data_IF_609279595158
#
_entry.id   IF_609279595158
#
_cell.length_a   1.000
_cell.length_b   1.000
_cell.length_c   1.000
_cell.angle_alpha   90.00
_cell.angle_beta   90.00
_cell.angle_gamma   90.00
#
_symmetry.space_group_name_H-M   'P 1'
#
loop_
_entity.id
_entity.type
_entity.pdbx_description
1 polymer ?
#
# COMPACT_ATOMS: atom_id res chain seq x y z
N UNK A 1 27.40 13.25 -13.88
CA UNK A 1 27.42 12.45 -14.78
C UNK A 1 26.14 10.92 -14.86
N UNK A 2 25.67 10.37 -15.58
CA UNK A 2 24.68 9.27 -14.88
C UNK A 2 25.13 7.63 -15.51
N UNK A 3 25.16 6.64 -14.77
CA UNK A 3 26.10 5.80 -15.26
C UNK A 3 25.69 4.52 -14.59
N UNK A 4 25.77 3.25 -15.10
CA UNK A 4 24.88 1.82 -14.39
C UNK A 4 26.18 1.88 -13.24
N UNK A 5 25.17 0.61 -12.38
CA UNK A 5 26.05 0.28 -11.26
C UNK A 5 26.54 -0.78 -11.85
N UNK A 6 27.80 -1.43 -11.09
CA UNK A 6 28.31 -2.76 -11.43
C UNK A 6 28.71 -3.17 -12.70
N UNK A 7 27.51 -3.03 -13.64
CA UNK A 7 27.76 -3.55 -14.68
C UNK A 7 27.03 -2.66 -16.00
N UNK A 8 27.26 -2.86 -16.97
CA UNK A 8 26.72 -2.09 -18.00
C UNK A 8 24.93 -2.29 -18.56
N UNK A 9 24.55 -3.08 -17.45
CA UNK A 9 23.14 -2.92 -17.71
C UNK A 9 22.33 -3.18 -16.17
N UNK A 10 23.01 -2.22 -15.30
CA UNK A 10 22.54 -1.94 -13.59
C UNK A 10 21.54 -1.36 -13.97
N UNK A 11 21.16 -1.07 -12.56
CA UNK A 11 20.60 0.17 -12.07
C UNK A 11 21.43 1.54 -12.16
N UNK A 12 20.96 2.62 -12.88
CA UNK A 12 21.23 3.54 -13.29
C UNK A 12 21.17 4.74 -12.01
N UNK A 13 22.42 4.85 -11.58
CA UNK A 13 23.05 6.25 -10.57
C UNK A 13 23.02 7.39 -11.51
N UNK A 14 23.10 8.81 -11.14
CA UNK A 14 23.71 9.97 -11.22
C UNK A 14 25.03 10.30 -9.94
N UNK A 15 25.90 10.67 -10.61
CA UNK A 15 26.87 11.05 -9.57
C UNK A 15 27.42 12.43 -9.73
N UNK A 16 27.61 13.08 -8.79
CA UNK A 16 28.83 14.42 -8.99
C UNK A 16 29.88 13.63 -9.53
N UNK A 17 31.02 14.36 -10.38
CA UNK A 17 32.54 13.95 -10.80
C UNK A 17 33.24 13.68 -9.48
N UNK A 18 32.91 14.15 -8.42
CA UNK A 18 33.22 14.71 -6.90
C UNK A 18 33.79 13.72 -5.79
N UNK A 19 32.60 12.40 -6.01
CA UNK A 19 31.67 11.85 -4.99
C UNK A 19 32.63 10.18 -5.31
N UNK A 20 33.73 10.29 -5.35
CA UNK A 20 34.80 8.71 -5.50
C UNK A 20 34.39 8.07 -4.39
N UNK A 21 33.86 8.46 -2.96
CA UNK A 21 33.36 7.74 -2.03
C UNK A 21 32.21 6.80 -1.78
N UNK A 22 31.37 6.90 -2.77
CA UNK A 22 30.59 6.11 -3.09
C UNK A 22 30.71 4.59 -3.48
N UNK A 23 32.18 4.43 -3.86
CA UNK A 23 32.46 3.14 -4.35
C UNK A 23 32.64 2.21 -3.29
N UNK A 24 32.89 2.41 -2.41
CA UNK A 24 33.45 2.26 -1.47
C UNK A 24 31.78 1.53 -0.80
N UNK A 25 30.97 1.56 -1.00
CA UNK A 25 29.38 1.45 -0.24
C UNK A 25 28.77 0.10 -1.42
N UNK A 26 29.29 0.37 -2.29
CA UNK A 26 29.02 -0.64 -3.52
C UNK A 26 28.83 -2.16 -2.98
N UNK A 27 27.63 -2.48 -3.74
CA UNK A 27 27.77 -4.12 -3.39
C UNK A 27 26.44 -4.85 -3.14
N UNK A 28 26.17 -5.88 -2.90
CA UNK A 28 24.81 -6.45 -3.07
C UNK A 28 23.70 -6.05 -1.66
N UNK A 29 22.86 -5.79 -2.34
CA UNK A 29 21.47 -5.32 -1.07
C UNK A 29 21.01 -6.64 -1.13
N UNK A 30 20.84 -6.99 0.43
CA UNK A 30 19.99 -8.70 0.43
C UNK A 30 18.59 -7.75 1.08
N UNK A 31 18.36 -6.82 1.13
CA UNK A 31 17.01 -6.71 0.95
C UNK A 31 16.24 -6.34 -0.02
N UNK A 32 15.09 -6.50 -0.02
CA UNK A 32 13.82 -6.41 -1.07
C UNK A 32 13.15 -5.47 -1.33
N UNK A 33 12.87 -4.45 -1.44
CA UNK A 33 12.21 -3.45 -1.80
C UNK A 33 10.59 -3.63 -2.69
N UNK A 34 9.55 -3.56 -1.89
CA UNK A 34 8.71 -3.74 -2.35
C UNK A 34 8.06 -2.36 -2.82
N UNK A 35 6.86 -2.39 -3.77
CA UNK A 35 5.70 -1.18 -4.11
C UNK A 35 4.56 -1.65 -2.86
N UNK A 36 3.96 -0.52 -2.77
CA UNK A 36 2.76 -0.68 -2.13
C UNK A 36 1.56 -0.97 -2.58
N UNK A 37 0.56 -1.39 -2.52
CA UNK A 37 -0.89 -1.81 -2.95
C UNK A 37 -1.55 -0.91 -3.87
N UNK A 38 -1.81 -1.56 -4.92
CA UNK A 38 -2.94 -0.57 -5.99
C UNK A 38 -4.14 -1.12 -5.14
N UNK A 39 -4.31 0.10 -4.87
CA UNK A 39 -6.75 0.16 -4.46
C UNK A 39 -7.23 1.02 -5.33
N UNK A 40 -6.84 0.73 -6.54
CA UNK A 40 -7.72 1.41 -7.64
C UNK A 40 -9.19 0.86 -7.89
N UNK A 41 -9.95 1.63 -8.29
CA UNK A 41 -10.13 3.01 -8.07
C UNK A 41 -10.52 3.62 -6.83
N UNK A 42 -9.51 4.30 -6.49
CA UNK A 42 -9.45 5.18 -5.12
C UNK A 42 -10.86 5.07 -4.53
N UNK A 43 -12.30 6.17 -5.81
CA UNK A 43 -13.71 5.96 -5.42
C UNK A 43 -14.22 4.42 -5.07
N UNK A 44 -13.68 3.60 -4.81
CA UNK A 44 -14.35 2.25 -4.91
C UNK A 44 -13.36 1.69 -3.22
N UNK A 45 -12.18 1.71 -3.42
CA UNK A 45 -11.12 1.27 -2.12
C UNK A 45 -10.91 1.94 -1.02
N UNK A 46 -11.15 3.53 -1.50
CA UNK A 46 -10.56 4.31 -0.24
C UNK A 46 -11.92 4.52 0.42
N UNK A 47 -11.95 4.30 2.04
CA UNK A 47 -13.09 5.09 2.70
C UNK A 47 -12.52 5.65 4.07
N UNK A 48 -13.71 6.37 4.46
CA UNK A 48 -14.09 6.89 5.38
C UNK A 48 -15.02 6.57 6.70
N UNK A 49 -14.52 6.24 8.09
CA UNK A 49 -14.83 5.56 8.77
C UNK A 49 -15.58 6.43 9.46
N UNK A 50 -17.46 6.98 9.37
CA UNK A 50 -18.38 7.50 9.96
C UNK A 50 -18.54 6.97 11.44
N UNK A 51 -19.27 5.92 11.41
CA UNK A 51 -19.53 5.55 12.69
C UNK A 51 -19.00 4.01 13.40
N UNK A 52 -18.73 3.35 14.37
CA UNK A 52 -18.37 2.31 14.82
C UNK A 52 -19.87 1.46 15.45
N UNK A 53 -20.57 0.92 14.83
CA UNK A 53 -21.67 -0.15 15.50
C UNK A 53 -21.02 -0.95 16.81
N UNK A 54 -22.66 -1.33 17.65
CA UNK A 54 -21.78 -2.43 18.69
C UNK A 54 -21.70 -3.71 18.21
N UNK A 55 -21.75 -4.21 16.89
CA UNK A 55 -21.62 -5.50 16.67
C UNK A 55 -20.67 -5.39 15.36
N UNK A 56 -19.80 -4.39 16.26
CA UNK A 56 -18.09 -4.60 15.11
C UNK A 56 -18.14 -3.88 13.87
N UNK A 57 -19.63 -3.85 13.10
CA UNK A 57 -19.80 -3.36 11.47
C UNK A 57 -18.96 -1.70 12.29
N UNK A 58 -18.89 -1.49 10.74
CA UNK A 58 -18.87 0.07 10.60
C UNK A 58 -19.95 0.83 9.40
N UNK A 59 -20.31 2.27 9.71
CA UNK A 59 -20.52 2.75 8.86
C UNK A 59 -19.60 3.75 7.83
N UNK A 60 -19.26 3.61 6.19
CA UNK A 60 -18.55 4.22 5.37
C UNK A 60 -19.33 4.79 4.92
N UNK A 61 -18.57 5.51 3.94
CA UNK A 61 -18.44 6.62 2.97
C UNK A 61 -17.18 6.77 2.46
N UNK A 62 -17.40 6.13 0.89
CA UNK A 62 -16.16 5.77 0.15
C UNK A 62 -15.98 7.29 -0.41
N UNK A 63 -14.86 7.42 -0.88
CA UNK A 63 -14.16 8.51 -1.40
C UNK A 63 -14.04 9.11 -2.94
N UNK A 64 -14.95 8.94 -3.73
CA UNK A 64 -14.56 9.22 -5.11
C UNK A 64 -13.82 10.42 -5.47
N UNK A 65 -13.73 11.67 -4.94
CA UNK A 65 -13.66 12.93 -5.03
C UNK A 65 -11.47 12.64 -5.10
N UNK A 66 -11.06 11.63 -4.47
CA UNK A 66 -9.84 11.13 -4.52
C UNK A 66 -9.16 10.35 -5.93
N UNK A 67 -10.49 9.96 -6.89
CA UNK A 67 -9.97 9.71 -7.70
C UNK A 67 -10.32 10.41 -9.14
N UNK A 68 -10.12 10.25 -10.29
CA UNK A 68 -10.25 10.91 -11.13
C UNK A 68 -11.79 10.51 -11.86
N UNK A 69 -12.01 8.89 -11.81
CA UNK A 69 -13.39 9.05 -12.03
C UNK A 69 -14.61 9.22 -11.64
N UNK A 70 -15.56 9.26 -12.61
CA UNK A 70 -17.19 9.77 -11.94
C UNK A 70 -17.54 8.21 -11.25
N UNK A 71 -17.74 8.31 -10.23
CA UNK A 71 -18.08 7.35 -9.04
C UNK A 71 -19.02 7.83 -8.49
N UNK A 72 -20.23 7.25 -8.66
CA UNK A 72 -21.10 8.10 -7.20
C UNK A 72 -20.92 7.69 -5.86
N UNK A 73 -20.80 9.15 -4.77
CA UNK A 73 -20.75 8.91 -3.28
C UNK A 73 -21.71 7.93 -2.91
N UNK A 74 -21.70 6.82 -1.68
CA UNK A 74 -22.69 5.96 -0.84
C UNK A 74 -21.60 6.03 0.45
N UNK A 75 -22.67 6.37 1.47
CA UNK A 75 -22.91 5.20 2.80
C UNK A 75 -23.13 4.25 3.00
N UNK A 76 -22.34 2.97 3.63
CA UNK A 76 -22.81 1.77 3.16
C UNK A 76 -22.43 1.06 5.17
N UNK A 77 -23.33 0.31 5.10
CA UNK A 77 -22.93 -0.32 6.62
C UNK A 77 -21.64 -1.85 6.08
N UNK A 78 -21.07 -1.71 6.59
CA UNK A 78 -19.44 -3.00 5.95
C UNK A 78 -19.15 -3.52 7.45
N UNK A 79 -18.68 -4.69 7.13
CA UNK A 79 -17.82 -5.76 8.40
C UNK A 79 -16.23 -4.80 8.15
N UNK A 80 -15.78 -5.10 9.59
CA UNK A 80 -14.48 -3.76 9.85
C UNK A 80 -13.44 -4.66 9.54
N UNK A 81 -13.56 -6.26 9.32
CA UNK A 81 -12.17 -6.90 9.42
C UNK A 81 -11.18 -6.40 7.74
N UNK A 82 -11.56 -6.46 6.88
CA UNK A 82 -11.15 -6.00 5.47
C UNK A 82 -10.83 -4.17 5.55
N UNK A 83 -11.21 -3.84 6.75
CA UNK A 83 -10.85 -2.37 6.32
C UNK A 83 -9.29 -2.09 6.94
N UNK A 84 -8.70 -1.54 6.76
CA UNK A 84 -7.05 -1.35 7.03
C UNK A 84 -6.66 0.29 6.44
N UNK A 85 -6.44 0.66 8.35
CA UNK A 85 -5.76 2.20 7.61
C UNK A 85 -4.31 2.32 6.79
N UNK A 86 -4.53 3.72 5.91
CA UNK A 86 -3.45 3.68 4.75
C UNK A 86 -2.30 4.89 5.00
N UNK A 87 -1.76 4.47 3.80
CA UNK A 87 -0.63 5.61 3.35
C UNK A 87 -0.26 5.78 2.23
N UNK A 88 -0.34 7.07 1.73
CA UNK A 88 0.29 7.58 0.48
C UNK A 88 1.47 8.22 0.39
N UNK A 89 2.69 8.13 -0.62
CA UNK A 89 3.78 9.18 -0.52
C UNK A 89 3.73 10.44 0.19
N UNK A 90 2.72 11.30 -0.24
CA UNK A 90 2.63 12.76 0.73
C UNK A 90 2.01 12.72 2.00
N UNK A 91 2.09 11.90 2.92
CA UNK A 91 1.65 11.28 4.08
C UNK A 91 3.07 10.94 4.79
N UNK A 92 4.18 10.99 3.97
CA UNK A 92 5.63 10.50 4.74
C UNK A 92 6.21 11.67 4.73
N UNK A 93 6.61 11.93 6.16
CA UNK A 93 7.78 13.00 6.42
C UNK A 93 8.91 12.18 6.63
N UNK A 94 10.34 13.10 7.36
CA UNK A 94 11.38 11.88 7.47
C UNK A 94 11.06 11.61 8.97
N UNK A 95 11.04 10.76 9.16
CA UNK A 95 11.43 9.66 10.43
C UNK A 95 10.13 9.40 10.84
N UNK A 96 8.98 10.16 10.19
CA UNK A 96 7.41 10.42 10.58
C UNK A 96 6.64 9.96 9.36
N UNK A 97 5.19 8.85 9.54
CA UNK A 97 4.66 8.66 8.74
C UNK A 97 2.99 9.14 9.30
N UNK A 98 2.47 9.30 8.68
CA UNK A 98 0.69 10.02 9.21
C UNK A 98 -0.23 9.31 8.55
N UNK A 99 -0.96 8.27 9.18
CA UNK A 99 -2.00 7.61 8.12
C UNK A 99 -3.06 8.80 8.33
N UNK A 100 -3.93 9.04 7.30
CA UNK A 100 -4.83 9.72 7.03
C UNK A 100 -6.48 9.57 6.22
N UNK A 101 -6.38 7.77 5.92
CA UNK A 101 -7.50 7.33 5.70
C UNK A 101 -7.49 5.69 5.23
N UNK A 102 -8.21 5.30 5.53
CA UNK A 102 -8.72 3.51 5.07
C UNK A 102 -9.12 2.96 4.00
N UNK A 103 -8.14 2.06 4.14
CA UNK A 103 -8.97 1.45 2.40
C UNK A 103 -9.36 -0.44 2.61
N UNK A 104 -10.37 -1.07 1.91
CA UNK A 104 -10.49 -2.37 1.65
C UNK A 104 -9.09 -3.01 1.29
N UNK A 105 -8.77 -3.92 1.62
CA UNK A 105 -7.95 -5.12 1.81
C UNK A 105 -9.08 -6.47 0.68
N UNK A 106 -8.94 -6.53 0.03
CA UNK A 106 -9.56 -8.00 -0.77
C UNK A 106 -9.28 -9.08 -1.24
N UNK A 107 -7.82 -9.27 -0.83
CA UNK A 107 -6.81 -10.21 -1.37
C UNK A 107 -6.22 -10.66 0.40
N UNK A 108 -6.03 -12.13 -0.24
CA UNK A 108 -5.18 -13.01 0.76
C UNK A 108 -3.72 -12.65 0.84
N UNK A 109 -3.04 -12.00 1.57
CA UNK A 109 -1.59 -11.78 1.11
C UNK A 109 -0.86 -12.92 1.69
N UNK A 110 -1.04 -14.26 2.40
CA UNK A 110 -0.24 -15.05 1.98
C UNK A 110 -0.33 -15.72 0.45
N UNK A 111 -1.79 -16.23 0.28
CA UNK A 111 -2.32 -16.65 -0.74
C UNK A 111 -1.83 -16.15 -2.20
N UNK A 112 -1.48 -14.33 -1.77
CA UNK A 112 -1.52 -13.57 -3.11
C UNK A 112 -2.89 -13.55 -4.13
N UNK A 113 -4.05 -13.77 -3.71
CA UNK A 113 -4.89 -14.23 -4.36
C UNK A 113 -6.44 -13.71 -4.10
N UNK A 114 -7.55 -13.34 -4.80
CA UNK A 114 -8.39 -12.35 -4.05
C UNK A 114 -9.19 -13.52 -3.05
N UNK A 115 -10.03 -13.07 -1.97
CA UNK A 115 -10.85 -13.77 -1.25
C UNK A 115 -11.49 -14.18 -2.00
N UNK A 116 -12.01 -15.44 -2.16
CA UNK A 116 -13.24 -16.76 -3.02
C UNK A 116 -14.17 -16.08 -2.98
N UNK A 117 -14.96 -16.23 -3.90
CA UNK A 117 -16.23 -15.42 -3.94
C UNK A 117 -17.35 -15.90 -2.86
N UNK A 118 -17.20 -17.13 -2.56
CA UNK A 118 -17.79 -17.94 -1.84
C UNK A 118 -17.61 -17.55 -0.26
N UNK A 119 -16.63 -17.50 0.03
CA UNK A 119 -15.97 -16.95 1.34
C UNK A 119 -16.28 -15.24 1.80
N UNK A 120 -16.32 -14.83 0.67
CA UNK A 120 -16.47 -13.55 0.89
C UNK A 120 -17.88 -12.95 0.95
N UNK A 121 -18.86 -13.80 0.13
CA UNK A 121 -20.33 -13.59 0.14
C UNK A 121 -20.90 -14.14 1.85
N UNK A 122 -19.87 -15.49 1.84
CA UNK A 122 -20.51 -16.41 3.98
C UNK A 122 -19.78 -14.99 4.80
N UNK A 123 -18.53 -14.86 4.80
CA UNK A 123 -17.87 -14.08 6.18
C UNK A 123 -17.88 -12.41 5.81
N UNK A 124 -18.33 -12.02 4.85
CA UNK A 124 -18.49 -10.55 4.79
C UNK A 124 -19.49 -10.27 3.35
N UNK A 125 -20.92 -10.34 4.16
CA UNK A 125 -22.18 -10.14 2.96
C UNK A 125 -22.20 -8.91 2.62
N UNK A 126 -22.18 -8.02 3.77
CA UNK A 126 -22.12 -6.24 3.51
C UNK A 126 -21.11 -5.89 2.52
N UNK A 127 -19.96 -6.00 2.85
CA UNK A 127 -19.02 -5.50 1.77
C UNK A 127 -18.97 -6.33 0.58
N UNK A 128 -19.19 -7.75 0.20
CA UNK A 128 -19.32 -8.15 -0.76
C UNK A 128 -20.63 -7.19 -1.26
N UNK A 129 -21.93 -6.70 -1.14
CA UNK A 129 -22.69 -6.23 -1.55
C UNK A 129 -22.30 -4.81 -1.82
N UNK A 130 -21.33 -3.51 -0.86
CA UNK A 130 -20.88 -3.15 -1.41
C UNK A 130 -20.11 -2.75 -2.55
N UNK A 131 -19.05 -3.70 -2.83
CA UNK A 131 -18.07 -3.80 -3.92
C UNK A 131 -19.27 -3.99 -5.32
N UNK A 132 -20.37 -5.18 -5.32
CA UNK A 132 -21.18 -5.57 -6.01
C UNK A 132 -22.01 -4.73 -7.02
N UNK A 133 -22.28 -3.31 -5.97
CA UNK A 133 -22.70 -1.96 -6.65
C UNK A 133 -21.23 -1.65 -7.80
N UNK A 134 -20.27 -1.96 -7.16
CA UNK A 134 -19.24 -1.10 -7.82
C UNK A 134 -19.35 -1.83 -9.60
N UNK A 135 -19.43 -2.93 -9.51
CA UNK A 135 -18.88 -4.10 -10.37
C UNK A 135 -18.03 -3.82 -11.60
N UNK A 136 -19.32 -2.70 -12.30
CA UNK A 136 -19.07 -2.44 -13.92
C UNK A 136 -17.37 -1.32 -13.79
N UNK A 137 -17.69 -0.56 -12.17
CA UNK A 137 -16.51 0.78 -12.40
C UNK A 137 -15.01 -0.24 -12.56
N UNK A 138 -15.37 -1.20 -11.62
CA UNK A 138 -14.02 -2.38 -10.85
C UNK A 138 -13.64 -3.31 -12.50
N UNK A 139 -14.77 -3.65 -13.06
CA UNK A 139 -13.71 -4.53 -14.45
C UNK A 139 -13.73 -3.21 -15.98
N UNK A 140 -14.39 -2.14 -15.56
CA UNK A 140 -13.57 -0.69 -16.54
C UNK A 140 -12.24 0.01 -16.28
N UNK A 141 -11.33 -0.91 -15.22
CA UNK A 141 -10.06 -0.35 -14.93
C UNK A 141 -8.87 -0.04 -16.01
N UNK A 142 -8.94 1.26 -16.13
CA UNK A 142 -7.63 1.65 -17.14
C UNK A 142 -6.21 0.79 -17.53
N UNK A 143 -6.10 0.07 -15.87
CA UNK A 143 -4.60 -0.82 -16.04
C UNK A 143 -5.06 -1.95 -16.46
N UNK A 144 -4.58 -2.42 -17.48
CA UNK A 144 -4.46 -3.93 -19.09
C UNK A 144 -4.61 -5.11 -17.49
N UNK A 145 -3.31 -5.13 -16.64
CA UNK A 145 -2.67 -6.01 -15.78
C UNK A 145 -3.87 -5.92 -15.06
N UNK A 146 -4.35 -5.13 -14.25
CA UNK A 146 -5.82 -5.34 -12.67
C UNK A 146 -6.76 -5.43 -13.69
N UNK A 147 -7.13 -4.89 -14.82
CA UNK A 147 -8.51 -5.54 -15.23
C UNK A 147 -8.34 -6.87 -15.81
N UNK A 148 -7.21 -7.52 -16.24
CA UNK A 148 -7.07 -8.93 -16.45
C UNK A 148 -7.19 -9.70 -15.35
N UNK A 149 -6.57 -9.44 -14.22
CA UNK A 149 -6.86 -10.27 -13.03
C UNK A 149 -8.31 -10.21 -12.30
N UNK A 150 -9.04 -9.19 -12.78
CA UNK A 150 -10.26 -9.16 -12.01
C UNK A 150 -11.07 -9.97 -13.02
N UNK A 151 -10.83 -9.79 -14.37
CA UNK A 151 -11.90 -10.84 -15.18
C UNK A 151 -11.64 -12.33 -14.78
N UNK A 152 -10.43 -12.65 -14.53
CA UNK A 152 -9.75 -13.66 -14.53
C UNK A 152 -10.31 -14.64 -13.19
N UNK A 153 -9.88 -13.79 -11.80
CA UNK A 153 -9.69 -13.93 -10.01
C UNK A 153 -11.42 -13.81 -9.70
N UNK A 154 -11.36 -12.06 -9.90
CA UNK A 154 -12.69 -11.73 -9.07
C UNK A 154 -12.53 -10.68 -9.36
N UNK A 155 -13.96 -9.54 -9.49
CA UNK A 155 -14.37 -8.48 -9.76
C UNK A 155 -13.65 -7.55 -9.14
N UNK A 156 -13.29 -7.82 -7.66
CA UNK A 156 -13.21 -6.88 -6.63
C UNK A 156 -11.45 -7.42 -6.01
N UNK A 157 -10.35 -7.93 -7.22
CA UNK A 157 -9.49 -8.21 -7.10
C UNK A 157 -8.36 -7.03 -6.89
N UNK A 158 -7.37 -7.15 -6.18
CA UNK A 158 -6.31 -5.87 -6.12
C UNK A 158 -5.05 -6.23 -6.50
N UNK A 159 -3.71 -6.07 -6.39
CA UNK A 159 -2.84 -6.18 -6.98
C UNK A 159 -1.78 -5.66 -5.85
N UNK A 160 -0.38 -6.14 -6.22
CA UNK A 160 0.92 -5.95 -5.30
C UNK A 160 0.59 -6.07 -3.78
N UNK A 161 -0.45 -6.85 -3.58
CA UNK A 161 -0.53 -7.56 -1.94
C UNK A 161 0.41 -8.74 -2.08
N UNK A 162 1.18 -9.11 -0.72
CA UNK A 162 1.89 -10.27 0.05
C UNK A 162 1.58 -10.08 1.16
N UNK A 163 2.74 -11.21 1.83
CA UNK A 163 3.07 -11.35 3.10
C UNK A 163 3.41 -10.30 3.80
N UNK A 164 4.62 -9.45 2.79
CA UNK A 164 4.99 -8.50 2.84
C UNK A 164 4.10 -7.05 3.49
N UNK A 165 3.01 -7.43 2.76
CA UNK A 165 1.86 -6.50 3.20
C UNK A 165 1.54 -6.25 4.52
N UNK A 166 1.55 -7.35 5.27
CA UNK A 166 1.22 -6.92 6.65
C UNK A 166 2.19 -7.71 7.64
N UNK A 167 3.60 -7.47 7.45
CA UNK A 167 5.07 -7.42 8.15
C UNK A 167 4.61 -6.65 9.13
N UNK A 168 5.03 -6.80 10.94
CA UNK A 168 4.95 -5.60 11.72
C UNK A 168 5.62 -4.97 11.89
N UNK A 169 6.74 -4.46 11.05
CA UNK A 169 7.34 -3.34 10.57
C UNK A 169 7.42 -3.14 9.40
N UNK A 170 7.38 -1.98 8.80
CA UNK A 170 8.00 -1.20 7.04
C UNK A 170 8.39 -0.60 7.54
N UNK A 171 9.70 -0.18 6.54
CA UNK A 171 10.52 1.06 6.26
C UNK A 171 9.86 1.40 4.72
N UNK A 172 9.21 2.38 4.88
CA UNK A 172 8.51 3.49 3.76
C UNK A 172 9.00 4.87 3.27
N UNK A 173 9.21 4.25 2.23
CA UNK A 173 9.76 5.68 1.69
C UNK A 173 8.75 5.93 0.38
N UNK A 174 8.70 7.40 -0.09
CA UNK A 174 8.07 7.94 -1.40
C UNK A 174 8.83 7.13 -2.26
N UNK A 175 7.79 6.71 -3.20
CA UNK A 175 8.20 6.71 -4.40
C UNK A 175 8.79 7.70 -5.47
N UNK A 176 7.62 8.43 -5.33
CA UNK A 176 7.78 9.95 -6.30
C UNK A 176 7.68 11.00 -5.75
N UNK A 177 9.38 11.51 -5.41
CA UNK A 177 10.04 12.83 -4.87
C UNK A 177 11.18 12.85 -5.18
N UNK A 178 11.75 14.21 -5.42
CA UNK A 178 13.00 14.41 -5.41
C UNK A 178 14.26 14.88 -4.30
N UNK A 179 13.50 13.63 -3.24
CA UNK A 179 14.33 13.42 -2.33
C UNK A 179 14.07 12.33 -1.69
N UNK A 180 14.63 11.14 -1.05
CA UNK A 180 14.33 10.54 0.12
C UNK A 180 13.98 10.56 1.50
N UNK A 181 12.13 10.65 1.87
CA UNK A 181 11.48 10.42 2.76
C UNK A 181 11.43 9.26 3.52
N UNK A 182 12.18 8.61 4.58
CA UNK A 182 11.94 7.11 4.90
C UNK A 182 11.30 7.03 6.33
N UNK A 183 10.38 6.61 6.75
CA UNK A 183 9.68 6.17 7.90
C UNK A 183 9.62 4.97 8.46
N UNK A 184 9.35 4.19 9.69
CA UNK A 184 9.02 3.46 10.31
C UNK A 184 7.63 3.36 10.08
N UNK A 185 7.14 2.62 10.06
CA UNK A 185 5.50 1.88 10.23
C UNK A 185 5.44 0.96 11.11
N UNK A 186 4.36 0.80 11.54
CA UNK A 186 3.72 -0.82 12.38
C UNK A 186 2.44 -0.82 12.15
N UNK A 187 1.68 -1.29 13.33
CA UNK A 187 0.55 -1.29 13.93
C UNK A 187 -0.16 -0.20 14.81
N UNK A 188 -1.02 0.34 14.42
CA UNK A 188 -1.84 1.49 15.29
C UNK A 188 -2.67 1.22 15.66
N UNK A 189 -3.40 1.74 17.01
CA UNK A 189 -4.49 1.66 17.64
C UNK A 189 -5.74 2.48 16.37
N UNK A 190 -6.84 1.65 16.11
CA UNK A 190 -7.64 2.15 15.52
C UNK A 190 -9.21 2.34 16.68
N UNK A 191 -10.17 3.24 16.33
CA UNK A 191 -11.29 2.37 16.34
C UNK A 191 -11.85 1.48 16.42
N UNK A 192 -11.46 1.05 15.42
CA UNK A 192 -11.64 -1.07 15.46
C UNK A 192 -10.37 -1.76 16.20
N UNK A 193 -9.92 -1.19 16.74
CA UNK A 193 -8.78 -1.93 17.16
C UNK A 193 -7.44 -2.03 16.61
N UNK A 194 -6.58 -2.72 17.15
CA UNK A 194 -4.63 -2.51 16.59
C UNK A 194 -4.89 -2.93 14.93
N UNK A 195 -4.70 -2.23 14.29
CA UNK A 195 -4.62 -2.91 12.67
C UNK A 195 -3.38 -2.30 11.89
N UNK A 196 -3.03 -3.14 11.18
CA UNK A 196 -1.64 -3.01 10.12
C UNK A 196 -1.78 -1.74 9.16
N UNK A 197 -0.79 -0.92 9.05
CA UNK A 197 -0.71 0.22 7.93
C UNK A 197 -0.23 -0.44 6.74
N UNK A 198 -1.11 0.09 5.53
CA UNK A 198 -0.88 -0.78 4.77
C UNK A 198 -0.25 0.28 3.44
N UNK A 199 0.65 0.37 3.29
CA UNK A 199 1.25 1.24 2.07
C UNK A 199 0.41 1.42 0.91
N UNK A 200 0.13 2.10 0.24
CA UNK A 200 -0.23 2.04 -1.48
C UNK A 200 1.19 2.18 -2.57
N UNK A 201 1.07 2.13 -3.42
CA UNK A 201 1.85 1.84 -4.78
C UNK A 201 2.75 3.27 -4.97
N UNK A 202 2.10 4.48 -4.33
CA UNK A 202 2.92 5.96 -4.43
C UNK A 202 3.95 5.46 -3.02
N UNK A 203 4.24 4.44 -2.34
CA UNK A 203 5.45 4.21 -1.18
C UNK A 203 6.18 2.81 -1.99
N UNK A 204 7.06 2.98 -1.49
CA UNK A 204 8.43 1.71 -1.61
C UNK A 204 8.63 1.36 -0.34
N UNK A 205 9.00 0.24 0.12
CA UNK A 205 9.25 -0.01 1.52
C UNK A 205 9.67 -1.54 1.74
N UNK A 206 10.75 -1.55 2.72
CA UNK A 206 11.27 -2.70 3.27
C UNK A 206 10.69 -3.24 4.33
N UNK A 207 10.29 -4.78 4.16
CA UNK A 207 9.64 -5.34 5.32
C UNK A 207 10.20 -6.11 6.09
N UNK A 208 9.98 -6.26 7.66
CA UNK A 208 10.72 -6.85 8.41
C UNK A 208 9.86 -7.11 9.80
N UNK A 209 10.52 -8.13 10.68
CA UNK A 209 9.45 -8.55 11.58
C UNK A 209 10.61 -7.79 12.91
N UNK A 210 11.45 -7.49 12.66
CA UNK A 210 12.18 -7.10 13.75
C UNK A 210 12.26 -5.54 13.72
N UNK A 211 12.24 -5.20 15.08
CA UNK A 211 12.00 -3.11 15.30
C UNK A 211 13.19 -2.69 15.06
N UNK A 212 14.16 -3.65 15.15
CA UNK A 212 15.55 -2.55 15.66
C UNK A 212 16.53 -2.91 14.08
N UNK A 213 16.21 -3.75 13.48
CA UNK A 213 16.25 -3.93 12.17
C UNK A 213 15.37 -2.63 11.45
N UNK A 214 14.24 -2.51 11.53
CA UNK A 214 13.41 -1.38 11.06
C UNK A 214 14.15 -0.14 11.29
N UNK A 215 14.36 0.38 12.18
CA UNK A 215 15.27 1.59 12.62
C UNK A 215 16.43 1.52 12.17
N UNK A 216 17.16 0.35 12.07
CA UNK A 216 18.38 0.61 11.55
C UNK A 216 18.50 1.20 10.02
N UNK A 217 17.56 0.46 9.30
CA UNK A 217 17.58 0.13 8.09
C UNK A 217 16.73 1.71 7.64
N UNK A 218 15.46 2.61 8.42
CA UNK A 218 15.32 3.90 7.86
C UNK A 218 16.48 5.23 8.80
N UNK A 219 17.38 4.58 9.51
CA UNK A 219 18.45 5.40 9.29
C UNK A 219 19.29 5.72 7.89
N UNK A 220 19.73 4.01 7.64
CA UNK A 220 20.24 4.19 6.87
C UNK A 220 19.38 5.28 4.87
N UNK A 221 18.01 5.07 5.18
CA UNK A 221 17.30 5.01 4.10
C UNK A 221 17.58 7.07 4.03
N UNK A 222 17.35 7.83 5.69
CA UNK A 222 17.49 9.01 5.56
C UNK A 222 18.85 10.04 5.54
N UNK A 223 20.18 8.63 5.42
CA UNK A 223 21.13 8.97 5.59
C UNK A 223 21.49 9.93 4.21
N UNK A 224 22.94 10.46 3.95
CA UNK A 224 23.22 11.50 3.10
C UNK A 224 23.79 10.67 1.88
N UNK A 225 24.59 9.22 2.34
CA UNK A 225 25.05 8.46 1.18
C UNK A 225 23.65 7.96 0.17
N UNK A 226 22.69 7.83 0.96
CA UNK A 226 21.17 7.55 -0.09
C UNK A 226 20.93 8.49 -0.77
N UNK A 227 20.31 9.48 -0.05
CA UNK A 227 19.66 10.47 -0.01
C UNK A 227 20.45 11.75 -1.17
#
# INVERSE_FOLDING_TARGET
MARPIGSNVGAWQTQSAVDEGLAKIEGKNYYEAKSGIIADPYGVFWVEIKQILSDRNVIITNAPEKGKRKIFKIEERVEADLIYPSLRGSDIQRWVAQNKFFVFLTQDPYKREPIPEIKFKNDFPRTYSYFTKFKEFLLSSSSKMVKRLREQKAFYAMFGVGDYTISKYKVVWKQMSNDIYGAVISKIKTLMGYKTIIPLHTTAFFATDNEAEAHYLCAIINSKPVR
#
